data_IF_084594214295
#
_entry.id   IF_084594214295
#
_cell.length_a   1.000
_cell.length_b   1.000
_cell.length_c   1.000
_cell.angle_alpha   90.00
_cell.angle_beta   90.00
_cell.angle_gamma   90.00
#
_symmetry.space_group_name_H-M   'P 1'
#
loop_
_entity.id
_entity.type
_entity.pdbx_description
1 polymer ?
#
# COMPACT_ATOMS: atom_id res chain seq x y z
N UNK A 1 -2.98 -2.28 -7.14
CA UNK A 1 -2.89 -2.14 -8.47
C UNK A 1 -4.01 -0.90 -9.17
N UNK A 2 -4.67 -1.37 -10.05
CA UNK A 2 -5.70 -0.70 -10.61
C UNK A 2 -5.50 0.92 -10.63
N UNK A 3 -5.03 1.39 -9.51
CA UNK A 3 -4.92 3.46 -9.52
C UNK A 3 -3.69 3.08 -9.83
N UNK A 4 -2.57 2.56 -9.88
CA UNK A 4 -1.41 2.45 -10.41
C UNK A 4 -1.35 2.20 -11.81
N UNK A 5 -2.29 1.40 -12.82
CA UNK A 5 -2.28 1.29 -14.19
C UNK A 5 -3.43 2.46 -14.29
N UNK A 6 -3.86 3.45 -13.84
CA UNK A 6 -4.85 4.58 -14.04
C UNK A 6 -3.90 5.32 -14.13
N UNK A 7 -3.09 5.60 -12.79
CA UNK A 7 -1.51 6.54 -12.72
C UNK A 7 -0.81 6.83 -14.17
N UNK A 8 -0.17 5.39 -14.98
CA UNK A 8 0.50 5.30 -15.36
C UNK A 8 0.00 5.39 -16.67
N UNK A 9 -1.21 5.22 -17.18
CA UNK A 9 -2.16 5.73 -18.24
C UNK A 9 -2.24 7.40 -18.25
N UNK A 10 -2.59 8.31 -17.10
CA UNK A 10 -2.80 9.17 -17.49
C UNK A 10 -1.30 10.18 -17.57
N UNK A 11 -0.12 9.49 -17.08
CA UNK A 11 0.89 9.75 -17.38
C UNK A 11 1.82 10.02 -19.21
N UNK A 12 1.13 9.27 -19.32
CA UNK A 12 0.86 9.01 -21.01
C UNK A 12 2.21 10.24 -21.82
N UNK A 13 1.78 11.36 -21.11
CA UNK A 13 2.52 12.43 -21.75
C UNK A 13 4.17 13.03 -21.59
N UNK A 14 4.61 12.15 -20.32
CA UNK A 14 5.57 12.48 -19.82
C UNK A 14 6.98 11.58 -20.91
N UNK A 15 8.17 12.66 -21.35
CA UNK A 15 9.02 11.86 -22.21
C UNK A 15 10.14 10.52 -21.78
N UNK A 16 10.07 10.11 -20.45
CA UNK A 16 11.06 9.80 -19.60
C UNK A 16 10.18 8.52 -18.99
N UNK A 17 10.62 7.48 -18.49
CA UNK A 17 10.40 6.26 -18.06
C UNK A 17 10.20 6.90 -16.41
N UNK A 18 10.89 7.59 -16.15
CA UNK A 18 11.26 8.49 -14.50
C UNK A 18 10.06 9.39 -14.91
N UNK A 19 10.17 10.16 -15.36
CA UNK A 19 8.89 11.25 -15.44
C UNK A 19 7.65 10.46 -15.19
N UNK A 20 7.20 9.40 -16.02
CA UNK A 20 6.09 8.69 -15.75
C UNK A 20 5.90 7.84 -14.91
N UNK A 21 7.12 7.71 -14.20
CA UNK A 21 7.04 6.31 -12.94
C UNK A 21 6.68 8.33 -11.62
N UNK A 22 7.18 9.07 -11.64
CA UNK A 22 7.20 9.48 -10.74
C UNK A 22 5.42 10.71 -10.50
N UNK A 23 5.08 10.43 -11.75
CA UNK A 23 3.58 11.23 -11.58
C UNK A 23 2.72 10.18 -11.36
N UNK A 24 3.13 9.22 -11.74
CA UNK A 24 2.44 7.90 -11.52
C UNK A 24 2.09 7.41 -9.87
N UNK A 25 3.34 7.62 -9.48
CA UNK A 25 3.17 7.50 -7.77
C UNK A 25 3.19 8.64 -7.02
N UNK A 26 3.07 10.06 -7.82
CA UNK A 26 2.88 11.14 -6.86
C UNK A 26 0.94 11.17 -6.36
N UNK A 27 0.31 10.84 -7.61
CA UNK A 27 -0.78 10.73 -7.84
C UNK A 27 -1.28 9.48 -6.99
N UNK A 28 -1.15 8.09 -7.33
CA UNK A 28 -1.24 7.15 -6.50
C UNK A 28 -0.77 6.38 -5.30
N UNK A 29 0.48 6.84 -5.38
CA UNK A 29 1.16 6.56 -4.22
C UNK A 29 0.61 7.05 -2.91
N UNK A 30 0.21 8.60 -2.66
CA UNK A 30 -0.59 8.55 -1.65
C UNK A 30 -2.29 8.05 -1.29
N UNK A 31 -2.70 7.59 -2.24
CA UNK A 31 -4.02 6.45 -1.75
C UNK A 31 -3.31 5.07 -1.22
N UNK A 32 -2.21 4.38 -1.73
CA UNK A 32 -1.78 3.38 -1.50
C UNK A 32 -1.23 3.45 0.19
N UNK A 33 -0.53 4.68 0.33
CA UNK A 33 -0.03 4.97 1.82
C UNK A 33 -0.70 4.82 2.84
N UNK A 34 -2.18 5.68 2.81
CA UNK A 34 -2.99 5.73 3.31
C UNK A 34 -3.84 4.66 3.28
N UNK A 35 -4.24 3.71 2.62
CA UNK A 35 -4.49 2.51 2.62
C UNK A 35 -3.92 1.51 3.85
N UNK A 36 -2.47 1.11 3.72
CA UNK A 36 -1.54 -0.02 3.86
C UNK A 36 -1.70 1.31 5.19
N UNK A 37 -1.56 2.43 6.13
CA UNK A 37 -1.43 2.85 7.18
C UNK A 37 -2.77 2.17 7.72
N UNK A 38 -4.14 2.02 7.22
CA UNK A 38 -5.47 1.83 7.94
C UNK A 38 -5.35 0.52 7.75
N UNK A 39 -5.10 -0.09 7.00
CA UNK A 39 -4.77 -1.82 7.35
C UNK A 39 -3.96 -1.94 8.25
N UNK A 40 -2.41 -1.66 8.68
CA UNK A 40 -1.70 -1.42 9.49
C UNK A 40 -2.47 -1.55 11.21
N UNK A 41 -3.26 -0.05 10.99
CA UNK A 41 -4.03 0.21 12.13
C UNK A 41 -5.28 -0.95 12.83
N UNK A 42 -5.93 -1.48 11.33
CA UNK A 42 -6.70 -2.88 11.82
C UNK A 42 -6.57 -4.13 12.40
N UNK A 43 -5.65 -4.11 12.09
CA UNK A 43 -4.56 -5.36 12.21
C UNK A 43 -3.51 -5.08 13.34
N UNK A 44 -3.37 -4.53 14.21
CA UNK A 44 -2.91 -4.29 15.40
C UNK A 44 -4.10 -4.32 16.14
N UNK A 45 -4.96 -3.52 15.68
CA UNK A 45 -6.30 -4.17 17.08
C UNK A 45 -7.07 -5.80 16.44
N UNK A 46 -6.50 -5.98 15.53
CA UNK A 46 -7.00 -7.71 15.20
C UNK A 46 -6.34 -8.46 16.31
N UNK A 47 -4.63 -7.97 16.42
CA UNK A 47 -3.51 -8.94 16.56
C UNK A 47 -4.11 -8.72 18.41
N UNK A 48 -4.67 -8.14 18.79
CA UNK A 48 -4.80 -7.84 20.30
C UNK A 48 -6.26 -8.51 20.34
N UNK A 49 -6.63 -9.74 19.56
CA UNK A 49 -7.94 -10.97 19.58
C UNK A 49 -7.66 -11.85 20.67
N UNK A 50 -8.38 -12.02 21.51
CA UNK A 50 -8.32 -13.51 22.37
C UNK A 50 -7.90 -14.75 21.54
N UNK A 51 -8.20 -15.09 20.29
CA UNK A 51 -8.11 -15.71 19.17
C UNK A 51 -6.71 -16.60 18.77
N UNK A 52 -6.00 -17.20 18.81
CA UNK A 52 -4.67 -16.87 18.62
C UNK A 52 -4.20 -17.61 17.41
N UNK A 53 -5.43 -18.05 16.39
CA UNK A 53 -5.23 -18.15 15.21
C UNK A 53 -5.37 -16.65 14.47
N UNK A 54 -6.21 -15.99 15.38
CA UNK A 54 -6.35 -14.68 14.25
C UNK A 54 -5.04 -13.53 15.00
N UNK A 55 -4.71 -14.17 15.66
CA UNK A 55 -3.30 -13.17 16.21
C UNK A 55 -2.31 -13.96 15.66
N UNK A 56 -2.04 -14.73 14.99
CA UNK A 56 -0.34 -14.67 14.06
C UNK A 56 -1.34 -14.18 12.82
N UNK A 57 -2.36 -14.53 12.33
CA UNK A 57 -2.82 -14.12 11.11
C UNK A 57 -2.73 -12.66 10.73
N UNK A 58 -2.84 -11.76 11.53
CA UNK A 58 -2.80 -10.34 12.34
C UNK A 58 -1.49 -10.18 12.02
N UNK A 59 -0.49 -10.15 12.73
CA UNK A 59 1.24 -10.35 12.96
C UNK A 59 1.65 -10.92 11.69
N UNK A 60 1.34 -11.75 10.99
CA UNK A 60 2.12 -11.93 9.38
C UNK A 60 1.87 -10.80 8.27
N UNK A 61 0.56 -10.65 8.74
CA UNK A 61 0.01 -9.78 7.23
C UNK A 61 0.33 -8.73 7.75
N UNK A 62 -0.09 -7.90 8.94
CA UNK A 62 0.77 -6.82 9.07
C UNK A 62 2.36 -6.55 9.07
N UNK A 63 3.24 -7.43 8.96
CA UNK A 63 4.80 -7.39 8.22
C UNK A 63 4.95 -7.03 7.32
N UNK A 64 3.93 -7.86 6.79
CA UNK A 64 3.74 -7.53 4.60
C UNK A 64 3.49 -6.27 4.49
N UNK A 65 2.23 -5.87 4.93
CA UNK A 65 2.07 -4.35 4.73
C UNK A 65 2.72 -3.21 5.04
N UNK A 66 3.92 -3.48 6.22
CA UNK A 66 4.96 -2.77 6.40
C UNK A 66 5.96 -2.77 5.72
N UNK A 67 6.30 -3.86 5.22
CA UNK A 67 7.42 -3.59 4.06
C UNK A 67 6.72 -3.14 2.67
N UNK A 68 5.84 -2.95 2.16
CA UNK A 68 5.20 -2.21 0.91
C UNK A 68 4.99 -0.52 1.35
N UNK A 69 4.60 -0.20 2.37
CA UNK A 69 5.10 1.14 3.31
C UNK A 69 6.16 1.64 2.81
N UNK A 70 7.44 0.75 3.33
CA UNK A 70 8.94 1.19 3.48
C UNK A 70 9.89 0.72 1.47
N UNK A 71 8.63 0.67 0.91
CA UNK A 71 9.35 0.61 -0.73
C UNK A 71 8.81 1.28 -1.66
#
# INVERSE_FOLDING_TARGET
>A
MFILLSGLSAAQGEATVEGRMKETLRAAGVGVTITSLTDLMAFMSGAASNFPVVRNFCIFTGIQILKVVSL
#
